data_IF_823189713612
#
_entry.id   IF_823189713612
#
_cell.length_a   1.000
_cell.length_b   1.000
_cell.length_c   1.000
_cell.angle_alpha   90.00
_cell.angle_beta   90.00
_cell.angle_gamma   90.00
#
_symmetry.space_group_name_H-M   'P 1'
#
loop_
_entity.id
_entity.type
_entity.pdbx_description
1 polymer ?
#
# COMPACT_ATOMS: atom_id res chain seq x y z
N UNK A 1 7.94 -6.85 12.06
CA UNK A 1 6.63 -7.44 12.00
C UNK A 1 5.65 -6.06 12.79
N UNK A 2 6.02 -5.44 13.78
CA UNK A 2 5.76 -4.61 14.73
C UNK A 2 4.67 -3.52 13.95
N UNK A 3 5.75 -2.62 12.90
CA UNK A 3 5.21 -1.59 11.92
C UNK A 3 4.17 -2.25 11.04
N UNK A 4 4.00 -3.50 10.90
CA UNK A 4 2.90 -3.91 10.40
C UNK A 4 1.52 -4.43 10.55
N UNK A 5 1.98 -4.48 12.27
CA UNK A 5 0.69 -4.66 13.36
C UNK A 5 0.18 -2.94 13.53
N UNK A 6 0.99 -1.96 13.51
CA UNK A 6 0.25 -0.49 13.66
C UNK A 6 0.05 -0.27 12.57
N UNK A 7 0.33 -0.75 11.23
CA UNK A 7 -0.02 0.05 10.30
C UNK A 7 -1.77 -0.71 10.09
N UNK A 8 -2.00 -2.04 10.00
CA UNK A 8 -3.41 -2.58 10.10
C UNK A 8 -3.99 -2.63 11.24
N UNK A 9 -3.32 -1.78 12.59
CA UNK A 9 -4.47 -1.16 14.02
C UNK A 9 -5.00 0.00 13.24
N UNK A 10 -4.37 0.66 12.31
CA UNK A 10 -4.63 2.28 11.80
C UNK A 10 -5.84 2.16 10.80
N UNK A 11 -6.26 1.37 9.95
CA UNK A 11 -6.98 0.71 9.22
C UNK A 11 -8.22 0.61 9.97
N UNK A 12 -7.86 -0.62 10.78
CA UNK A 12 -9.22 -1.32 11.85
C UNK A 12 -9.60 0.02 12.25
N UNK A 13 -8.90 0.67 13.35
CA UNK A 13 -9.52 1.71 14.20
C UNK A 13 -10.37 2.75 13.31
N UNK A 14 -9.97 3.14 12.30
CA UNK A 14 -10.66 4.45 11.40
C UNK A 14 -11.86 3.60 10.83
N UNK A 15 -12.10 1.86 10.78
CA UNK A 15 -13.22 1.46 9.82
C UNK A 15 -14.01 1.04 11.01
N UNK A 16 -13.77 0.66 12.85
CA UNK A 16 -14.41 0.41 13.14
C UNK A 16 -15.36 2.13 14.03
N UNK A 17 -14.13 3.34 13.82
CA UNK A 17 -14.89 4.79 14.10
C UNK A 17 -16.31 4.84 13.09
N UNK A 18 -15.98 4.29 11.78
CA UNK A 18 -17.06 4.23 10.68
C UNK A 18 -18.25 3.34 10.89
N UNK A 19 -18.12 2.07 12.40
CA UNK A 19 -19.28 1.39 12.07
C UNK A 19 -19.14 0.22 11.36
N UNK A 20 -18.17 0.11 10.86
CA UNK A 20 -17.73 -1.17 10.00
C UNK A 20 -17.27 -2.69 10.53
N UNK A 21 -18.23 -3.59 10.20
CA UNK A 21 -17.65 -4.57 11.09
C UNK A 21 -16.13 -5.41 10.18
N UNK A 22 -15.68 -5.19 10.50
CA UNK A 22 -14.56 -6.74 9.95
C UNK A 22 -14.81 -7.87 10.14
N UNK A 23 -15.24 -8.63 9.07
CA UNK A 23 -15.36 -9.73 8.93
C UNK A 23 -14.21 -10.83 9.01
N UNK A 24 -12.92 -10.09 8.57
CA UNK A 24 -12.14 -11.13 8.82
C UNK A 24 -10.29 -10.33 8.50
N UNK A 25 -9.73 -11.17 9.88
CA UNK A 25 -8.29 -10.28 10.04
C UNK A 25 -7.59 -12.07 9.56
N UNK A 26 -6.55 -11.83 8.38
CA UNK A 26 -6.02 -12.84 8.16
C UNK A 26 -4.64 -12.68 8.26
N UNK A 27 -3.40 -12.87 9.20
CA UNK A 27 -1.97 -12.48 9.15
C UNK A 27 -1.48 -13.61 8.25
N UNK A 28 -0.88 -13.16 7.21
CA UNK A 28 0.08 -13.85 6.14
C UNK A 28 1.74 -13.14 6.32
N UNK A 29 2.22 -13.74 5.92
CA UNK A 29 3.84 -14.41 5.87
C UNK A 29 4.25 -12.43 5.26
N UNK A 30 3.39 -11.92 4.28
CA UNK A 30 3.60 -11.33 3.71
C UNK A 30 2.74 -10.10 3.90
N UNK A 31 2.45 -9.92 5.03
CA UNK A 31 1.25 -8.87 5.56
C UNK A 31 0.30 -9.33 6.14
N UNK A 32 -0.82 -8.19 6.91
CA UNK A 32 -1.87 -8.53 6.88
C UNK A 32 -3.25 -8.64 6.26
N UNK A 33 -4.13 -8.81 5.87
CA UNK A 33 -5.16 -8.40 5.19
C UNK A 33 -6.58 -8.98 5.60
N UNK A 34 -7.46 -7.90 5.68
CA UNK A 34 -8.36 -7.29 6.71
C UNK A 34 -9.25 -7.23 5.38
N UNK A 35 -10.46 -8.14 5.49
CA UNK A 35 -11.90 -8.13 4.74
C UNK A 35 -12.64 -7.61 5.67
N UNK A 36 -13.41 -6.20 5.20
CA UNK A 36 -13.96 -5.27 5.50
C UNK A 36 -15.42 -4.96 4.42
N UNK A 37 -16.13 -4.96 4.86
CA UNK A 37 -17.63 -4.50 4.24
C UNK A 37 -17.58 -3.09 3.48
N UNK A 38 -16.67 -2.66 2.56
CA UNK A 38 -16.29 -0.73 2.45
C UNK A 38 -17.26 -0.44 1.49
N UNK A 39 -18.41 -1.34 0.85
CA UNK A 39 -18.95 -0.57 -0.27
C UNK A 39 -20.38 -0.27 0.09
N UNK A 40 -20.33 -0.17 1.77
CA UNK A 40 -21.16 0.80 2.33
C UNK A 40 -20.62 2.53 2.54
N UNK A 41 -19.20 2.42 2.25
CA UNK A 41 -18.85 3.67 2.78
C UNK A 41 -18.39 4.81 1.18
N UNK A 42 -18.94 5.42 1.80
CA UNK A 42 -18.49 6.78 0.10
C UNK A 42 -17.26 7.02 0.13
N UNK A 43 -16.99 7.60 -1.03
CA UNK A 43 -15.30 7.53 -1.54
C UNK A 43 -14.33 8.41 -0.16
N UNK A 44 -14.99 9.61 0.05
CA UNK A 44 -14.15 10.23 1.44
C UNK A 44 -13.53 9.33 2.47
N UNK A 45 -14.39 8.47 3.13
CA UNK A 45 -14.82 7.54 3.89
C UNK A 45 -13.58 6.75 4.11
N UNK A 46 -13.85 5.67 2.42
CA UNK A 46 -13.17 4.98 2.28
C UNK A 46 -11.69 5.70 2.01
N UNK A 47 -11.16 6.43 1.23
CA UNK A 47 -10.15 7.25 1.34
C UNK A 47 -9.04 7.54 2.64
N UNK A 48 -10.39 8.17 3.55
CA UNK A 48 -9.45 8.11 5.55
C UNK A 48 -9.17 7.13 5.81
N UNK A 49 -10.24 5.52 4.85
CA UNK A 49 -9.76 4.12 6.27
C UNK A 49 -8.43 3.56 5.37
N UNK A 50 -8.57 4.28 4.01
CA UNK A 50 -7.10 3.46 3.53
C UNK A 50 -6.00 4.95 3.65
N UNK A 51 -6.09 5.60 3.69
CA UNK A 51 -4.95 6.29 4.67
C UNK A 51 -4.23 6.19 5.65
N UNK A 52 -5.10 5.32 6.62
CA UNK A 52 -5.16 5.77 8.32
C UNK A 52 -4.03 4.73 8.35
N UNK A 53 -3.70 3.38 7.88
CA UNK A 53 -2.43 2.45 7.86
C UNK A 53 -1.63 3.14 7.48
N UNK A 54 -0.86 3.82 6.39
CA UNK A 54 0.15 4.91 6.65
C UNK A 54 0.65 5.81 7.38
N UNK A 55 -0.95 6.82 7.92
CA UNK A 55 -0.87 7.79 8.70
C UNK A 55 -0.32 7.42 10.26
N UNK A 56 -0.60 6.07 10.70
CA UNK A 56 -0.45 5.38 11.74
C UNK A 56 0.49 4.74 11.71
N UNK A 57 1.37 4.46 10.94
CA UNK A 57 3.14 4.03 10.63
C UNK A 57 3.66 5.75 11.03
N UNK A 58 3.15 6.92 10.25
CA UNK A 58 3.78 7.64 10.28
C UNK A 58 3.98 8.63 11.87
N UNK A 59 2.84 8.73 12.72
CA UNK A 59 2.27 8.80 13.88
C UNK A 59 3.13 8.26 14.50
N UNK A 60 3.43 7.09 14.65
CA UNK A 60 4.47 5.94 15.22
C UNK A 60 5.56 6.71 15.21
N UNK A 61 6.40 6.57 14.42
CA UNK A 61 7.56 7.59 13.72
C UNK A 61 7.66 8.87 14.61
N UNK A 62 6.87 9.60 14.64
CA UNK A 62 6.98 10.65 15.17
C UNK A 62 6.65 10.69 16.90
N UNK A 63 6.07 10.09 17.24
CA UNK A 63 6.35 9.43 18.79
C UNK A 63 7.62 9.01 19.52
N UNK A 64 8.26 8.05 18.20
CA UNK A 64 9.27 7.30 18.75
C UNK A 64 10.57 8.67 18.70
N UNK A 65 10.24 9.24 17.61
CA UNK A 65 11.18 10.20 17.26
C UNK A 65 11.76 11.28 18.82
N UNK A 66 10.29 11.59 19.51
CA UNK A 66 10.29 12.23 20.71
C UNK A 66 11.56 11.67 21.76
N UNK A 67 11.00 10.23 22.10
CA UNK A 67 11.24 9.19 22.78
C UNK A 67 12.43 9.13 23.29
N UNK A 68 13.50 8.57 22.02
CA UNK A 68 14.51 8.41 21.87
C UNK A 68 15.19 7.40 20.77
N UNK A 69 16.02 8.51 20.26
CA UNK A 69 16.02 8.49 18.93
C UNK A 69 17.40 6.96 18.23
N UNK A 70 17.90 7.13 19.58
CA UNK A 70 18.94 6.00 19.20
C UNK A 70 18.66 4.49 19.88
N UNK A 71 17.45 4.65 20.17
CA UNK A 71 17.00 2.50 20.39
C UNK A 71 16.20 2.06 19.56
N UNK A 72 15.25 3.55 18.87
CA UNK A 72 14.26 2.61 17.95
C UNK A 72 14.36 2.56 16.66
N UNK A 73 15.95 3.29 16.06
CA UNK A 73 16.08 3.18 14.55
C UNK A 73 15.91 2.40 13.77
N UNK A 74 15.83 1.13 14.17
CA UNK A 74 15.49 -0.23 12.84
C UNK A 74 13.94 -0.15 12.63
N UNK A 75 13.08 0.21 13.81
CA UNK A 75 12.16 0.30 14.00
C UNK A 75 10.87 1.36 13.50
N UNK A 76 11.98 2.55 13.55
CA UNK A 76 11.70 3.89 12.64
C UNK A 76 11.49 3.45 11.03
N UNK A 77 13.08 3.21 11.12
CA UNK A 77 13.35 3.07 9.41
C UNK A 77 12.11 2.01 9.04
N UNK A 78 12.02 0.95 9.74
CA UNK A 78 10.76 0.20 9.04
C UNK A 78 9.40 0.04 8.98
N UNK A 79 9.12 1.13 9.46
CA UNK A 79 7.99 1.84 9.64
C UNK A 79 7.93 3.18 8.57
N UNK A 80 9.00 4.05 8.35
CA UNK A 80 8.89 4.40 6.97
C UNK A 80 9.16 3.56 5.51
N UNK A 81 9.59 2.69 5.53
CA UNK A 81 9.92 1.74 4.36
C UNK A 81 8.62 1.50 4.05
N UNK A 82 7.63 0.71 5.10
CA UNK A 82 6.63 0.79 4.90
C UNK A 82 5.42 0.88 4.81
N UNK A 83 5.38 2.61 5.84
CA UNK A 83 4.61 3.47 5.07
C UNK A 83 4.57 3.96 3.80
N UNK A 84 6.14 4.57 3.09
CA UNK A 84 6.51 4.84 1.57
C UNK A 84 6.18 3.97 0.61
N UNK A 85 6.26 2.67 1.15
CA UNK A 85 5.92 1.25 0.50
C UNK A 85 4.23 1.13 -0.13
N UNK A 86 3.56 1.07 1.09
CA UNK A 86 2.53 0.79 0.75
C UNK A 86 1.62 2.27 0.38
N UNK A 87 2.33 3.34 0.42
CA UNK A 87 1.86 4.74 -0.66
C UNK A 87 2.05 4.77 -2.11
N UNK A 88 2.78 3.69 -2.81
CA UNK A 88 3.06 3.82 -4.08
C UNK A 88 1.78 3.58 -4.79
N UNK A 89 1.50 4.34 -5.72
CA UNK A 89 0.86 4.52 -6.77
C UNK A 89 0.40 2.80 -7.18
N UNK A 90 0.39 1.59 -6.90
CA UNK A 90 -0.05 0.50 -7.32
C UNK A 90 -0.60 -0.86 -6.44
N UNK A 91 -2.04 -0.59 -7.47
CA UNK A 91 -3.15 -1.88 -6.90
C UNK A 91 -2.06 -3.43 -6.51
N UNK A 92 -2.49 -3.69 -5.50
CA UNK A 92 -3.63 -3.65 -4.64
C UNK A 92 -2.87 -2.35 -3.28
N UNK A 93 -1.64 -2.08 -3.62
CA UNK A 93 -0.98 -1.30 -2.30
C UNK A 93 -2.29 0.12 -1.70
N UNK A 94 -2.09 1.00 -0.40
CA UNK A 94 -3.12 1.70 0.33
C UNK A 94 -3.04 2.65 -1.29
N UNK A 95 -1.74 3.67 -1.22
CA UNK A 95 -1.57 4.44 -2.25
C UNK A 95 -2.30 4.33 -3.69
N UNK A 96 -2.00 2.81 -4.34
CA UNK A 96 -2.91 2.55 -5.62
C UNK A 96 -4.70 3.02 -5.19
N UNK A 97 -5.18 2.36 -3.92
CA UNK A 97 -6.45 2.76 -3.56
C UNK A 97 -7.09 3.79 -3.50
N UNK A 98 -6.51 4.39 -2.82
CA UNK A 98 -6.31 5.86 -2.33
C UNK A 98 -6.25 6.62 -3.70
N UNK A 99 -5.46 6.56 -4.59
CA UNK A 99 -5.67 7.16 -6.05
C UNK A 99 -6.56 6.80 -6.39
N UNK A 100 -7.24 5.59 -6.46
CA UNK A 100 -8.35 5.07 -7.10
C UNK A 100 -9.64 6.09 -6.95
N UNK A 101 -9.75 5.77 -5.55
CA UNK A 101 -10.75 6.45 -4.26
C UNK A 101 -11.04 7.92 -4.57
N UNK A 102 -9.87 8.62 -4.97
CA UNK A 102 -9.89 9.86 -5.00
C UNK A 102 -10.14 10.49 -6.26
N UNK A 103 -9.57 9.62 -7.58
CA UNK A 103 -9.86 9.91 -8.63
C UNK A 103 -11.35 9.68 -9.32
N UNK A 104 -11.63 9.23 -8.23
CA UNK A 104 -13.67 8.13 -8.36
C UNK A 104 -14.23 9.48 -7.89
N UNK A 105 -13.95 9.81 -7.19
CA UNK A 105 -14.72 10.68 -6.19
C UNK A 105 -14.39 11.85 -7.27
N UNK A 106 -13.98 12.59 -7.55
CA UNK A 106 -13.38 13.54 -8.67
C UNK A 106 -14.31 13.78 -9.92
N UNK A 107 -13.88 12.44 -10.67
CA UNK A 107 -14.50 12.44 -12.21
C UNK A 107 -15.27 11.00 -12.32
N UNK A 108 -15.75 10.22 -11.38
CA UNK A 108 -16.39 8.81 -11.40
C UNK A 108 -15.42 7.80 -11.64
N UNK A 109 -15.85 6.30 -11.41
CA UNK A 109 -15.39 5.16 -11.02
C UNK A 109 -14.66 4.46 -12.34
N UNK A 110 -15.32 5.01 -13.68
CA UNK A 110 -14.61 4.45 -14.84
C UNK A 110 -13.13 5.16 -15.28
N UNK A 111 -12.80 6.76 -14.78
CA UNK A 111 -11.87 7.42 -14.67
C UNK A 111 -10.73 6.66 -13.47
N UNK A 112 -11.59 6.98 -12.50
CA UNK A 112 -10.24 6.13 -11.32
C UNK A 112 -9.99 5.03 -11.10
N UNK A 113 -10.57 4.16 -11.96
CA UNK A 113 -10.41 2.78 -12.59
C UNK A 113 -9.15 2.68 -14.07
N UNK A 114 -9.22 3.42 -14.54
CA UNK A 114 -8.01 3.96 -15.80
C UNK A 114 -6.71 4.29 -14.99
N UNK A 115 -6.99 5.60 -14.23
CA UNK A 115 -5.96 6.33 -14.10
C UNK A 115 -5.35 5.34 -12.88
N UNK A 116 -6.03 4.59 -12.16
CA UNK A 116 -5.04 4.07 -10.90
C UNK A 116 -4.37 2.47 -11.83
N UNK A 117 -5.03 2.08 -12.85
CA UNK A 117 -4.31 0.86 -13.64
C UNK A 117 -3.56 1.66 -14.64
N UNK A 118 -3.55 2.29 -14.75
CA UNK A 118 -2.28 3.14 -15.88
C UNK A 118 -1.15 3.48 -15.33
N UNK A 119 -1.02 4.27 -14.11
CA UNK A 119 0.01 4.57 -13.20
C UNK A 119 0.30 3.69 -12.52
N UNK A 120 -0.36 2.91 -11.87
CA UNK A 120 -0.19 1.37 -11.26
C UNK A 120 0.83 0.72 -12.07
N UNK A 121 0.56 0.25 -13.36
CA UNK A 121 1.33 -0.60 -14.53
C UNK A 121 2.63 0.36 -14.73
N UNK A 122 2.68 1.59 -14.71
CA UNK A 122 3.68 2.69 -15.29
C UNK A 122 4.80 2.49 -13.97
N UNK A 123 4.38 3.06 -12.58
CA UNK A 123 5.14 3.00 -11.85
C UNK A 123 5.76 1.13 -11.05
N UNK A 124 4.94 0.50 -11.43
CA UNK A 124 5.21 -1.12 -10.88
C UNK A 124 6.72 -1.49 -11.86
N UNK A 125 6.53 -0.96 -13.87
CA UNK A 125 7.96 -1.26 -14.78
C UNK A 125 8.58 -0.24 -13.98
N UNK A 126 8.27 1.00 -13.51
CA UNK A 126 9.58 1.58 -13.13
C UNK A 126 10.24 1.12 -12.03
N UNK A 127 9.82 0.48 -10.95
CA UNK A 127 9.99 0.03 -10.00
C UNK A 127 11.14 -1.86 -10.61
N UNK A 128 10.64 -2.60 -11.27
CA UNK A 128 11.16 -3.40 -11.69
C UNK A 128 11.81 -3.43 -12.77
N UNK A 129 11.71 -2.20 -13.60
CA UNK A 129 13.54 -1.89 -14.21
C UNK A 129 14.83 -1.02 -13.69
N UNK A 130 14.46 -0.31 -12.48
CA UNK A 130 15.13 0.48 -11.50
C UNK A 130 15.76 -0.82 -10.73
N UNK A 131 15.05 -2.26 -10.11
CA UNK A 131 15.61 -3.54 -9.50
C UNK A 131 16.14 -3.62 -10.69
N UNK A 132 16.07 -3.85 -11.77
CA UNK A 132 16.98 -4.75 -12.57
C UNK A 132 18.22 -4.09 -13.11
N UNK A 133 18.15 -2.43 -12.99
CA UNK A 133 19.61 -1.76 -13.25
C UNK A 133 20.65 -1.89 -12.42
N UNK A 134 19.54 -1.93 -10.83
CA UNK A 134 21.02 -2.10 -9.72
C UNK A 134 21.36 -3.12 -10.05
N UNK A 135 20.91 -4.36 -10.46
CA UNK A 135 21.11 -5.41 -10.31
C UNK A 135 22.43 -5.59 -11.46
N UNK A 136 22.18 -5.29 -12.57
CA UNK A 136 23.14 -5.30 -13.64
C UNK A 136 24.24 -4.39 -13.22
N UNK A 137 23.90 -3.39 -12.32
CA UNK A 137 25.30 -2.19 -11.85
C UNK A 137 26.19 -3.04 -10.93
N UNK A 138 25.93 -3.65 -9.80
CA UNK A 138 26.40 -4.38 -8.93
C UNK A 138 26.44 -5.21 -8.71
N UNK A 139 26.65 -5.97 -9.64
CA UNK A 139 26.94 -7.34 -10.46
C UNK A 139 26.33 -8.41 -9.63
N UNK A 140 25.30 -8.58 -9.43
CA UNK A 140 23.91 -9.36 -9.33
C UNK A 140 23.73 -10.00 -8.14
N UNK A 141 22.81 -8.63 -7.31
CA UNK A 141 22.37 -9.57 -6.15
C UNK A 141 21.11 -10.35 -6.81
N UNK A 142 21.30 -11.76 -6.76
CA UNK A 142 20.31 -12.12 -7.39
C UNK A 142 19.10 -11.65 -6.32
N UNK A 143 19.31 -11.98 -5.04
CA UNK A 143 17.96 -11.69 -3.95
C UNK A 143 17.02 -10.35 -4.42
N UNK A 144 17.35 -9.71 -5.22
CA UNK A 144 16.31 -8.51 -6.11
C UNK A 144 15.66 -9.34 -7.42
N UNK A 145 15.98 -10.17 -7.80
CA UNK A 145 15.44 -10.74 -8.77
C UNK A 145 13.76 -11.14 -8.95
N UNK A 146 13.63 -12.06 -7.74
CA UNK A 146 11.89 -11.93 -7.53
C UNK A 146 10.94 -10.40 -7.34
N UNK A 147 11.44 -9.80 -6.86
CA UNK A 147 11.02 -8.81 -6.37
C UNK A 147 10.90 -8.08 -7.61
N UNK A 148 11.90 -7.70 -8.92
CA UNK A 148 11.91 -7.22 -10.38
C UNK A 148 10.87 -7.90 -10.92
N UNK A 149 10.79 -9.37 -10.35
CA UNK A 149 9.52 -9.93 -11.58
C UNK A 149 7.96 -10.44 -10.92
N UNK A 150 8.48 -9.62 -9.34
CA UNK A 150 6.90 -9.45 -9.01
C UNK A 150 6.07 -7.98 -9.51
N UNK A 151 7.09 -7.58 -9.81
CA UNK A 151 6.63 -5.34 -10.02
C UNK A 151 6.19 -5.59 -11.42
N UNK A 152 7.09 -7.00 -12.33
CA UNK A 152 6.49 -6.68 -14.08
C UNK A 152 5.64 -7.79 -13.78
N UNK A 153 4.84 -8.70 -13.40
CA UNK A 153 3.92 -9.30 -13.04
C UNK A 153 2.99 -8.55 -12.59
N UNK A 154 2.83 -7.82 -11.70
CA UNK A 154 1.84 -6.93 -11.19
C UNK A 154 1.55 -5.87 -12.22
N UNK A 155 2.43 -5.44 -12.81
CA UNK A 155 2.33 -4.47 -14.16
C UNK A 155 1.16 -5.48 -15.16
N UNK A 156 1.76 -6.32 -15.75
CA UNK A 156 1.13 -7.04 -16.62
C UNK A 156 -0.62 -7.58 -16.38
N UNK A 157 -0.36 -8.11 -15.32
CA UNK A 157 -1.74 -7.84 -14.23
C UNK A 157 -2.98 -6.68 -14.31
N UNK A 158 -2.17 -5.57 -14.05
CA UNK A 158 -2.82 -4.59 -14.14
C UNK A 158 -3.27 -4.13 -15.88
N UNK A 159 -2.37 -4.43 -16.70
CA UNK A 159 -3.00 -4.08 -17.93
C UNK A 159 -3.80 -4.93 -18.63
N UNK A 160 -3.81 -6.45 -18.17
CA UNK A 160 -4.63 -7.46 -18.80
C UNK A 160 -5.89 -7.62 -17.98
N UNK A 161 -6.24 -7.63 -16.94
CA UNK A 161 -7.08 -7.99 -16.17
C UNK A 161 -8.01 -6.63 -15.88
N UNK A 162 -9.17 -6.94 -16.89
CA UNK A 162 -10.41 -5.91 -16.56
C UNK A 162 -10.79 -6.04 -15.45
N UNK A 163 -10.55 -7.51 -14.41
CA UNK A 163 -12.06 -7.62 -13.11
C UNK A 163 -11.76 -7.42 -11.95
N UNK A 164 -10.38 -6.97 -12.12
CA UNK A 164 -9.71 -5.95 -10.43
C UNK A 164 -10.79 -5.35 -9.83
N UNK A 165 -11.60 -5.16 -10.37
CA UNK A 165 -12.57 -3.98 -9.31
C UNK A 165 -13.88 -4.53 -9.33
N UNK A 166 -14.33 -5.40 -9.58
CA UNK A 166 -15.87 -6.02 -9.73
C UNK A 166 -15.40 -6.69 -8.21
#
# INVERSE_FOLDING_TARGET
>A
MLAAVIHELGHFLVLCCFGIRVRSLRVCVLGAVMEADTARLSYPRELVATLAGPGANLLFCALLSIWDESRFTPLVGASVVLCVFNLLPILPLDGGRALYLLTAWCFGGQVGERVARVTGACCAVALGGGLFYVMACTGGSLWLAPVALAAFAAAARLLLNYEIFL
#
